data_IF_233350991277
#
_entry.id   IF_233350991277
#
_cell.length_a   1.000
_cell.length_b   1.000
_cell.length_c   1.000
_cell.angle_alpha   90.00
_cell.angle_beta   90.00
_cell.angle_gamma   90.00
#
_symmetry.space_group_name_H-M   'P 1'
#
loop_
_entity.id
_entity.type
_entity.pdbx_description
1 polymer ?
#
# COMPACT_ATOMS: atom_id res chain seq x y z
N UNK A 1 9.89 -16.51 -7.69
CA UNK A 1 8.61 -16.77 -8.46
C UNK A 1 7.24 -16.76 -7.29
N UNK A 2 6.09 -15.81 -8.18
CA UNK A 2 4.78 -15.59 -7.14
C UNK A 2 3.68 -16.52 -7.64
N UNK A 3 3.30 -17.09 -7.21
CA UNK A 3 2.29 -17.82 -7.50
C UNK A 3 0.76 -17.28 -6.57
N UNK A 4 -0.06 -16.87 -7.69
CA UNK A 4 -1.45 -16.84 -6.98
C UNK A 4 -2.43 -17.64 -7.60
N UNK A 5 -3.24 -18.18 -6.84
CA UNK A 5 -4.22 -19.48 -6.47
C UNK A 5 -5.45 -18.97 -6.17
N UNK A 6 -6.38 -19.17 -6.38
CA UNK A 6 -7.85 -18.78 -6.19
C UNK A 6 -8.29 -20.32 -5.84
N UNK A 7 -9.04 -20.67 -4.85
CA UNK A 7 -9.61 -21.54 -4.13
C UNK A 7 -11.02 -20.89 -3.77
N UNK A 8 -12.26 -21.09 -4.38
CA UNK A 8 -13.51 -19.99 -4.56
C UNK A 8 -13.65 -18.87 -3.96
N UNK A 9 -13.78 -18.21 -3.12
CA UNK A 9 -13.56 -16.95 -2.37
C UNK A 9 -12.11 -16.70 -2.13
N UNK A 10 -11.15 -17.98 -1.90
CA UNK A 10 -10.31 -17.51 -1.13
C UNK A 10 -8.82 -17.33 -2.07
N UNK A 11 -8.22 -16.11 -2.23
CA UNK A 11 -7.21 -16.21 -2.97
C UNK A 11 -5.79 -16.46 -1.97
N UNK A 12 -5.04 -17.26 -2.93
CA UNK A 12 -3.69 -17.51 -2.30
C UNK A 12 -2.57 -17.48 -2.69
N UNK A 13 -1.81 -16.03 -2.03
CA UNK A 13 -0.63 -15.86 -2.87
C UNK A 13 0.81 -16.28 -2.34
N UNK A 14 1.50 -16.81 -2.96
CA UNK A 14 2.83 -17.54 -2.78
C UNK A 14 3.70 -16.70 -2.69
N UNK A 15 4.22 -16.36 -1.51
CA UNK A 15 5.62 -15.22 -1.63
C UNK A 15 6.98 -15.71 -1.06
N UNK A 16 7.95 -15.53 -1.91
CA UNK A 16 9.40 -16.53 -1.36
C UNK A 16 9.94 -15.48 -0.08
N UNK A 17 10.64 -16.25 -0.30
CA UNK A 17 11.65 -15.10 1.31
C UNK A 17 12.26 -13.61 0.97
N UNK A 18 12.34 -13.87 0.05
CA UNK A 18 13.25 -12.09 -0.57
C UNK A 18 12.06 -11.36 -0.73
N UNK A 19 10.98 -12.04 -1.55
CA UNK A 19 9.66 -10.89 -1.55
C UNK A 19 9.38 -10.65 -0.78
N UNK A 20 9.00 -11.42 0.39
CA UNK A 20 8.40 -10.96 2.13
C UNK A 20 9.50 -10.47 2.55
N UNK A 21 10.76 -10.22 2.53
CA UNK A 21 11.70 -9.42 3.18
C UNK A 21 11.60 -8.05 2.50
N UNK A 22 11.47 -8.02 1.15
CA UNK A 22 11.20 -6.49 0.46
C UNK A 22 10.20 -6.27 1.01
N UNK A 23 8.97 -6.69 0.99
CA UNK A 23 7.65 -6.19 1.11
C UNK A 23 7.43 -5.88 2.72
N UNK A 24 8.18 -6.38 3.79
CA UNK A 24 7.93 -6.04 5.21
C UNK A 24 8.91 -4.34 5.64
N UNK A 25 9.84 -4.60 4.54
CA UNK A 25 11.14 -3.34 4.50
C UNK A 25 11.03 -2.09 4.00
N UNK A 26 9.78 -2.62 3.13
CA UNK A 26 9.21 -1.11 2.06
C UNK A 26 7.56 -1.08 2.93
N UNK A 27 6.63 -1.53 3.11
CA UNK A 27 5.86 -1.54 3.79
C UNK A 27 6.01 -0.81 5.24
N UNK A 28 7.12 -1.15 5.79
CA UNK A 28 6.88 -0.64 7.20
C UNK A 28 7.83 0.82 7.31
N UNK A 29 8.90 0.62 5.86
CA UNK A 29 8.89 2.13 5.89
C UNK A 29 7.60 2.89 5.55
N UNK A 30 6.80 2.71 4.64
CA UNK A 30 6.36 3.52 4.30
C UNK A 30 4.83 3.88 5.19
N UNK A 31 4.86 3.25 6.04
CA UNK A 31 4.51 3.09 7.32
C UNK A 31 4.76 4.23 8.19
N UNK A 32 6.02 4.43 9.00
CA UNK A 32 6.59 4.64 9.16
C UNK A 32 6.61 6.29 9.02
N UNK A 33 6.91 6.36 7.33
CA UNK A 33 6.79 7.93 6.06
C UNK A 33 5.36 8.71 6.70
N UNK A 34 4.11 7.36 6.66
CA UNK A 34 2.78 7.51 6.89
C UNK A 34 2.46 8.60 8.22
N UNK A 35 3.08 7.72 9.14
CA UNK A 35 2.37 7.91 10.81
C UNK A 35 3.74 9.44 10.95
N UNK A 36 4.70 9.35 10.66
CA UNK A 36 5.13 10.75 10.21
C UNK A 36 4.69 12.04 10.19
N UNK A 37 3.73 11.68 8.52
CA UNK A 37 3.22 12.60 7.76
C UNK A 37 1.65 13.15 9.26
N UNK A 38 1.12 12.03 9.71
CA UNK A 38 -0.09 12.22 10.78
C UNK A 38 0.51 12.26 12.07
N UNK A 39 1.44 12.41 12.55
CA UNK A 39 1.83 13.32 14.09
C UNK A 39 2.36 14.89 13.45
N UNK A 40 2.47 15.59 12.27
CA UNK A 40 2.43 16.60 12.25
C UNK A 40 1.05 17.36 11.77
N UNK A 41 -0.20 16.53 12.21
CA UNK A 41 -1.40 17.04 11.49
C UNK A 41 -1.99 17.46 12.74
N UNK A 42 -1.46 17.69 13.69
CA UNK A 42 -1.84 18.24 14.85
C UNK A 42 -2.06 20.04 15.06
N UNK A 43 -2.85 20.03 15.87
CA UNK A 43 -3.28 21.41 16.19
C UNK A 43 -4.51 21.91 15.16
N UNK A 44 -5.03 21.49 14.53
CA UNK A 44 -5.73 22.07 13.44
C UNK A 44 -7.53 22.14 14.01
N UNK A 45 -7.70 23.33 13.78
CA UNK A 45 -9.79 23.36 14.32
C UNK A 45 -10.44 22.45 13.63
N UNK A 46 -10.12 22.43 12.27
CA UNK A 46 -11.18 21.52 11.34
C UNK A 46 -10.78 20.25 11.67
N UNK A 47 -9.77 19.71 12.26
CA UNK A 47 -9.00 18.57 12.83
C UNK A 47 -10.33 18.46 13.91
N UNK A 48 -10.37 19.51 15.13
CA UNK A 48 -11.41 19.06 16.44
C UNK A 48 -12.90 18.92 15.33
N UNK A 49 -13.51 19.29 14.74
CA UNK A 49 -14.50 19.18 14.11
C UNK A 49 -15.06 17.92 13.38
N UNK A 50 -14.04 17.85 12.71
CA UNK A 50 -14.60 16.48 11.60
C UNK A 50 -13.93 15.36 12.01
N UNK A 51 -13.01 15.23 13.20
CA UNK A 51 -12.64 14.05 13.80
C UNK A 51 -11.37 13.34 13.02
N UNK A 52 -10.82 13.98 11.66
CA UNK A 52 -9.73 13.70 10.77
C UNK A 52 -8.48 14.33 10.68
N UNK A 53 -7.64 13.97 10.86
CA UNK A 53 -6.56 14.60 10.68
C UNK A 53 -6.03 15.26 9.70
N UNK A 54 -5.74 16.68 10.26
CA UNK A 54 -5.64 17.86 8.76
C UNK A 54 -3.99 18.32 8.94
N UNK A 55 -3.42 17.71 7.80
CA UNK A 55 -1.75 17.85 7.80
C UNK A 55 -1.60 19.52 7.44
N UNK A 56 -0.66 20.37 8.68
CA UNK A 56 0.03 21.48 8.52
C UNK A 56 1.09 21.07 8.39
N UNK A 57 0.95 22.39 6.75
CA UNK A 57 2.31 22.47 5.89
C UNK A 57 2.29 21.12 4.83
N UNK A 58 3.15 21.24 4.20
CA UNK A 58 3.41 20.75 2.89
C UNK A 58 3.84 18.99 3.10
N UNK A 59 3.02 18.12 2.61
CA UNK A 59 2.95 16.67 2.68
C UNK A 59 4.20 16.24 2.00
N UNK A 60 5.20 15.01 2.44
CA UNK A 60 5.98 14.27 1.59
C UNK A 60 5.35 14.66 0.21
N UNK A 61 6.43 14.81 -0.83
CA UNK A 61 5.79 14.75 -2.56
C UNK A 61 5.33 13.64 -3.18
N UNK A 62 5.91 11.88 -2.38
CA UNK A 62 5.50 11.01 -2.97
C UNK A 62 4.11 10.47 -2.01
N UNK A 63 3.98 10.99 -0.71
CA UNK A 63 2.81 10.66 -0.18
C UNK A 63 1.29 11.89 -0.87
N UNK A 64 2.09 13.09 -1.67
CA UNK A 64 0.93 13.65 -2.28
C UNK A 64 0.65 13.31 -3.57
N UNK A 65 1.79 12.27 -4.50
CA UNK A 65 1.43 11.87 -5.00
C UNK A 65 0.13 10.68 -5.18
N UNK A 66 0.60 10.21 -3.56
CA UNK A 66 -0.52 8.62 -3.39
C UNK A 66 -1.73 9.26 -3.38
N UNK A 67 -2.09 10.13 -2.59
CA UNK A 67 -3.24 11.18 -2.66
C UNK A 67 -3.99 11.65 -3.74
N UNK A 68 -3.14 12.03 -4.89
CA UNK A 68 -3.52 12.56 -6.16
C UNK A 68 -4.32 11.33 -7.31
N UNK A 69 -2.94 10.46 -7.12
CA UNK A 69 -3.46 8.88 -7.48
C UNK A 69 -5.01 7.91 -6.68
N UNK A 70 -5.45 8.27 -5.57
CA UNK A 70 -6.23 7.91 -5.16
C UNK A 70 -7.28 9.10 -5.17
N UNK A 71 -7.22 9.97 -5.10
CA UNK A 71 -8.71 11.00 -4.89
C UNK A 71 -9.20 11.58 -6.12
N UNK A 72 -8.02 11.36 -7.10
CA UNK A 72 -7.91 12.03 -8.75
C UNK A 72 -8.08 13.14 -8.35
N UNK A 73 -7.34 13.85 -8.32
CA UNK A 73 -6.55 15.72 -8.35
C UNK A 73 -7.60 16.78 -8.59
N UNK A 74 -8.95 16.94 -8.65
CA UNK A 74 -9.84 17.83 -8.78
C UNK A 74 -9.90 18.83 -7.90
N UNK A 75 -9.56 18.41 -6.36
CA UNK A 75 -10.23 18.99 -5.05
C UNK A 75 -9.00 20.30 -4.81
N UNK A 76 -8.92 21.32 -4.33
CA UNK A 76 -7.97 22.14 -3.88
C UNK A 76 -8.64 22.96 -2.58
N UNK A 77 -7.63 23.25 -1.80
CA UNK A 77 -7.63 24.04 -0.41
C UNK A 77 -7.65 23.01 0.38
N UNK A 78 -8.75 23.85 1.18
CA UNK A 78 -9.51 23.09 2.69
C UNK A 78 -10.25 21.45 2.52
N UNK A 79 -10.68 21.65 1.37
CA UNK A 79 -11.11 20.04 1.41
C UNK A 79 -10.33 19.23 0.68
N UNK A 80 -9.10 19.10 -0.14
CA UNK A 80 -7.95 18.74 -0.47
C UNK A 80 -7.31 18.51 0.73
N UNK A 81 -7.06 18.92 1.93
CA UNK A 81 -6.03 19.38 3.10
C UNK A 81 -7.13 17.83 4.23
N UNK A 82 -8.22 17.77 4.19
CA UNK A 82 -9.37 16.58 4.65
C UNK A 82 -8.69 15.70 4.13
N UNK A 83 -9.46 15.25 2.12
CA UNK A 83 -8.59 14.40 1.64
C UNK A 83 -7.64 13.76 2.30
N UNK A 84 -6.52 14.52 1.96
CA UNK A 84 -5.38 14.05 2.49
C UNK A 84 -4.92 13.67 3.78
N UNK A 85 -5.80 14.15 4.62
CA UNK A 85 -5.65 13.54 6.17
C UNK A 85 -6.30 11.82 6.05
N UNK A 86 -7.61 12.04 5.42
CA UNK A 86 -8.30 10.56 5.37
C UNK A 86 -7.78 9.78 4.65
N UNK A 87 -7.07 10.10 3.82
CA UNK A 87 -6.30 9.00 2.80
C UNK A 87 -5.16 8.79 3.37
N UNK A 88 -4.10 9.86 4.33
CA UNK A 88 -3.12 9.31 5.39
C UNK A 88 -3.76 8.23 6.30
N UNK A 89 -4.64 8.68 6.92
CA UNK A 89 -5.18 7.57 8.15
C UNK A 89 -5.57 6.29 7.50
N UNK A 90 -6.18 5.76 6.54
CA UNK A 90 -6.70 4.96 5.75
C UNK A 90 -5.48 3.96 5.21
N UNK A 91 -4.06 4.44 5.01
CA UNK A 91 -2.77 4.51 4.18
C UNK A 91 -2.77 3.66 5.41
N UNK A 92 -2.56 4.23 6.77
CA UNK A 92 -1.62 3.69 8.10
C UNK A 92 -2.51 2.56 8.48
N UNK A 93 -3.87 2.30 8.66
CA UNK A 93 -4.53 1.53 8.91
C UNK A 93 -4.31 -0.27 8.28
N UNK A 94 -4.33 0.27 6.54
CA UNK A 94 -4.32 -0.72 5.73
C UNK A 94 -2.71 -1.56 6.09
N UNK A 95 -2.09 -0.66 5.09
CA UNK A 95 -0.18 -0.45 5.92
C UNK A 95 -0.21 -1.80 7.05
N UNK A 96 -0.94 -1.28 8.24
CA UNK A 96 -0.64 -2.22 9.59
C UNK A 96 -1.63 -3.53 9.05
N UNK A 97 -2.83 -3.72 8.72
CA UNK A 97 -3.30 -4.79 8.25
C UNK A 97 -2.43 -5.71 7.48
N UNK A 98 -2.11 -5.30 5.83
CA UNK A 98 -1.03 -6.07 5.37
C UNK A 98 0.27 -6.54 5.20
N UNK A 99 0.44 -5.61 6.53
CA UNK A 99 1.61 -6.30 7.17
C UNK A 99 1.87 -6.83 8.18
N UNK A 100 0.37 -6.98 8.85
CA UNK A 100 -0.01 -7.97 9.63
C UNK A 100 -0.38 -9.61 9.06
N UNK A 101 -0.41 -9.94 8.39
CA UNK A 101 -0.68 -11.10 7.04
C UNK A 101 0.54 -11.21 6.27
N UNK A 102 2.24 -10.52 6.53
CA UNK A 102 2.63 -11.51 5.82
C UNK A 102 3.32 -12.53 6.50
N UNK A 103 3.84 -13.33 6.18
CA UNK A 103 4.59 -14.50 6.39
C UNK A 103 5.68 -14.31 6.85
N UNK A 104 6.57 -14.95 7.96
CA UNK A 104 8.04 -14.79 8.89
C UNK A 104 9.27 -15.09 7.35
N UNK A 105 9.11 -15.46 6.84
CA UNK A 105 10.35 -16.52 6.37
C UNK A 105 10.11 -16.62 4.90
N UNK A 106 8.51 -16.24 4.43
CA UNK A 106 7.99 -16.80 2.74
C UNK A 106 6.93 -17.96 3.43
N UNK A 107 6.36 -18.36 2.22
CA UNK A 107 4.75 -18.47 2.27
C UNK A 107 3.82 -18.34 1.58
N UNK A 108 2.57 -18.79 2.24
CA UNK A 108 1.09 -18.47 1.79
C UNK A 108 0.62 -16.94 2.50
N UNK A 109 0.08 -16.28 1.73
CA UNK A 109 -0.56 -15.57 2.50
C UNK A 109 -2.46 -15.68 1.74
N UNK A 110 -2.99 -15.72 2.76
CA UNK A 110 -4.16 -16.30 2.43
C UNK A 110 -5.15 -14.77 2.15
N UNK A 111 -5.83 -14.75 0.94
CA UNK A 111 -6.62 -12.96 0.96
C UNK A 111 -8.14 -13.44 0.78
N UNK A 112 -9.03 -13.57 1.33
CA UNK A 112 -10.19 -13.29 1.81
C UNK A 112 -10.86 -12.76 0.49
N UNK A 113 -12.06 -12.97 0.01
CA UNK A 113 -12.62 -11.91 -0.87
C UNK A 113 -13.66 -11.38 -0.17
N UNK A 114 -14.27 -11.58 0.79
CA UNK A 114 -14.75 -10.71 2.07
C UNK A 114 -14.01 -11.03 3.21
N UNK A 115 -14.09 -9.64 4.14
CA UNK A 115 -12.98 -9.14 5.47
C UNK A 115 -12.05 -8.70 5.07
N UNK A 116 -10.89 -8.40 6.39
CA UNK A 116 -10.07 -7.85 6.13
C UNK A 116 -8.43 -8.73 6.48
N UNK A 117 -7.67 -8.15 5.83
CA UNK A 117 -7.53 -7.51 4.50
C UNK A 117 -7.51 -8.34 3.34
N UNK A 118 -8.50 -7.90 2.70
CA UNK A 118 -9.13 -8.38 1.41
C UNK A 118 -7.97 -8.30 0.22
N UNK A 119 -8.17 -9.17 -0.95
CA UNK A 119 -7.59 -9.34 -2.00
C UNK A 119 -7.50 -7.92 -2.84
N UNK A 120 -8.26 -7.47 -2.59
CA UNK A 120 -8.68 -5.70 -3.51
C UNK A 120 -7.34 -4.86 -2.01
N UNK A 121 -7.62 -5.21 -1.01
CA UNK A 121 -7.08 -4.30 -0.07
C UNK A 121 -5.22 -4.74 -0.54
N UNK A 122 -4.87 -5.48 -0.58
CA UNK A 122 -3.58 -6.00 -0.83
C UNK A 122 -3.59 -5.53 -2.62
N UNK A 123 -4.09 -5.69 -3.09
CA UNK A 123 -4.06 -5.14 -4.27
C UNK A 123 -3.61 -3.90 -4.12
N UNK A 124 -4.45 -2.96 -4.07
CA UNK A 124 -4.05 -1.64 -3.36
C UNK A 124 -2.80 -0.92 -2.88
N UNK A 125 -2.96 -1.97 -1.74
CA UNK A 125 -1.36 -1.64 -1.25
C UNK A 125 0.25 -1.78 -2.00
N UNK A 126 0.21 -3.04 -2.97
CA UNK A 126 0.99 -3.08 -3.57
C UNK A 126 0.77 -2.19 -4.56
N UNK A 127 -0.20 -1.82 -5.31
CA UNK A 127 0.18 -0.61 -6.47
C UNK A 127 0.42 0.79 -5.51
N UNK A 128 0.07 0.83 -4.39
CA UNK A 128 0.63 2.06 -3.46
C UNK A 128 2.21 2.01 -3.38
N UNK A 129 2.22 0.83 -3.12
CA UNK A 129 3.57 0.61 -3.55
C UNK A 129 5.00 1.11 -4.37
N UNK A 130 3.80 0.52 -5.58
CA UNK A 130 5.16 0.64 -6.69
C UNK A 130 4.99 2.17 -7.11
N UNK A 131 3.68 2.58 -6.72
CA UNK A 131 3.69 4.12 -7.39
C UNK A 131 4.75 4.81 -6.09
N UNK A 132 4.52 4.51 -4.68
CA UNK A 132 6.03 5.43 -4.07
C UNK A 132 7.24 5.10 -4.66
N UNK A 133 7.48 3.51 -4.90
CA UNK A 133 8.73 3.35 -5.42
C UNK A 133 9.27 3.51 -6.86
N UNK A 134 8.62 3.85 -7.77
CA UNK A 134 8.72 4.93 -9.19
C UNK A 134 9.23 6.39 -8.73
N UNK A 135 8.67 6.58 -8.05
CA UNK A 135 7.97 8.25 -7.83
C UNK A 135 9.89 8.83 -6.57
N UNK A 136 10.03 7.89 -5.86
CA UNK A 136 10.63 8.52 -4.55
C UNK A 136 12.39 8.77 -5.39
N UNK A 137 12.72 8.34 -6.86
CA UNK A 137 13.80 9.06 -6.82
C UNK A 137 13.93 10.32 -7.51
N UNK A 138 12.60 10.71 -7.86
CA UNK A 138 12.01 11.91 -9.05
C UNK A 138 11.43 12.88 -8.24
N UNK A 139 11.00 12.53 -7.00
CA UNK A 139 9.92 13.53 -6.32
C UNK A 139 11.09 13.93 -4.83
N UNK A 140 11.69 15.54 -4.99
CA UNK A 140 12.18 15.86 -3.61
C UNK A 140 11.10 15.72 -2.33
N UNK A 141 12.08 15.46 -1.26
CA UNK A 141 11.38 15.45 0.38
C UNK A 141 10.95 17.51 0.47
N UNK A 142 9.92 17.75 0.52
CA UNK A 142 9.86 18.86 1.41
C UNK A 142 9.09 18.52 3.01
N UNK A 143 9.63 19.03 3.57
CA UNK A 143 9.68 18.32 5.20
C UNK A 143 9.57 19.49 6.10
N UNK A 144 9.18 19.75 7.30
CA UNK A 144 9.34 20.43 8.35
C UNK A 144 10.97 20.25 8.57
N UNK A 145 11.49 21.56 8.70
CA UNK A 145 12.93 21.27 8.65
C UNK A 145 13.55 20.87 10.42
N UNK A 146 12.60 20.80 11.46
CA UNK A 146 12.62 20.38 12.75
C UNK A 146 12.37 19.00 13.03
N UNK A 147 11.58 18.31 12.05
CA UNK A 147 11.25 16.90 11.98
C UNK A 147 12.18 15.84 11.11
N UNK A 148 12.66 14.80 11.81
CA UNK A 148 13.56 13.87 11.21
C UNK A 148 12.85 13.09 10.29
N UNK A 149 13.38 13.03 8.96
CA UNK A 149 12.77 12.00 8.01
C UNK A 149 12.96 10.56 8.34
N UNK A 150 11.57 9.71 8.58
CA UNK A 150 12.57 7.83 8.07
C UNK A 150 13.32 7.53 6.64
N UNK A 151 14.37 7.28 6.93
CA UNK A 151 15.70 7.18 6.06
C UNK A 151 14.88 6.33 4.68
N UNK A 152 15.04 6.69 3.66
CA UNK A 152 14.77 5.93 2.58
C UNK A 152 15.69 4.51 2.71
N UNK A 153 14.53 3.06 2.13
CA UNK A 153 15.57 1.72 1.98
C UNK A 153 16.14 2.13 1.17
N UNK A 154 17.24 0.96 0.63
CA UNK A 154 18.53 1.26 0.00
C UNK A 154 18.88 1.69 -1.28
N UNK A 155 19.90 2.38 -1.79
CA UNK A 155 20.16 2.87 -2.97
C UNK A 155 18.95 2.76 -4.50
N UNK A 156 17.69 3.34 -4.81
CA UNK A 156 16.85 3.23 -5.55
C UNK A 156 18.06 3.25 -6.87
N UNK A 157 18.75 3.38 -7.37
CA UNK A 157 19.69 3.26 -8.61
C UNK A 157 20.09 2.09 -8.46
N UNK A 158 19.69 0.82 -7.92
CA UNK A 158 20.81 -0.12 -8.00
C UNK A 158 20.33 -1.30 -9.03
N UNK A 159 20.86 -2.87 -9.84
CA UNK A 159 20.25 -3.05 -10.49
C UNK A 159 18.93 -4.32 -9.90
N UNK A 160 19.88 -4.55 -8.60
CA UNK A 160 18.88 -5.02 -7.48
C UNK A 160 17.15 -4.36 -7.00
N UNK A 161 17.33 -3.05 -7.31
CA UNK A 161 15.94 -1.89 -6.79
C UNK A 161 15.01 -2.29 -8.30
N UNK A 162 15.80 -2.07 -9.39
CA UNK A 162 15.33 -2.33 -10.89
C UNK A 162 14.40 -3.53 -10.89
N UNK A 163 15.28 -4.81 -10.46
CA UNK A 163 14.68 -6.13 -10.08
C UNK A 163 13.68 -6.44 -9.14
N UNK A 164 13.83 -6.06 -8.21
CA UNK A 164 12.50 -6.22 -6.85
C UNK A 164 11.29 -5.22 -7.51
N UNK A 165 11.31 -3.97 -8.36
CA UNK A 165 10.64 -3.45 -9.34
C UNK A 165 9.75 -3.97 -9.84
N UNK A 166 10.39 -4.78 -10.78
CA UNK A 166 10.00 -5.72 -12.13
C UNK A 166 9.08 -6.79 -11.29
N UNK A 167 9.65 -7.51 -10.17
CA UNK A 167 8.92 -8.74 -9.20
C UNK A 167 8.19 -7.96 -8.70
N UNK A 168 7.79 -6.95 -7.60
CA UNK A 168 6.34 -6.05 -7.45
C UNK A 168 5.42 -5.96 -8.52
N UNK A 169 5.68 -5.98 -10.00
CA UNK A 169 4.81 -5.30 -11.05
C UNK A 169 4.26 -7.07 -11.60
N UNK A 170 5.00 -7.61 -11.46
CA UNK A 170 4.44 -9.49 -11.39
C UNK A 170 3.56 -9.81 -10.42
N UNK A 171 3.89 -9.43 -9.04
CA UNK A 171 3.04 -9.49 -7.64
C UNK A 171 1.72 -9.05 -8.22
N UNK A 172 1.63 -7.90 -8.88
CA UNK A 172 0.33 -6.96 -8.67
C UNK A 172 -0.51 -7.73 -10.22
N UNK A 173 0.00 -7.62 -11.02
CA UNK A 173 -0.47 -8.56 -12.24
C UNK A 173 -1.00 -10.09 -11.97
N UNK A 174 0.12 -10.77 -11.19
CA UNK A 174 -0.85 -12.35 -10.94
C UNK A 174 -1.65 -11.93 -10.12
N UNK A 175 -1.73 -11.00 -9.10
CA UNK A 175 -2.98 -10.67 -8.30
C UNK A 175 -4.28 -10.37 -8.94
N UNK A 176 -4.02 -9.66 -9.95
CA UNK A 176 -4.99 -9.01 -10.37
C UNK A 176 -5.33 -9.82 -11.44
N UNK A 177 -4.77 -10.95 -11.89
CA UNK A 177 -5.68 -11.79 -12.79
C UNK A 177 -6.20 -12.59 -12.41
N UNK A 178 -5.85 -13.22 -10.98
CA UNK A 178 -6.27 -14.30 -10.19
C UNK A 178 -7.95 -13.55 -9.62
N UNK A 179 -7.90 -12.58 -9.34
CA UNK A 179 -9.16 -11.45 -9.25
C UNK A 179 -10.54 -11.93 -10.15
N UNK A 180 -9.84 -11.30 -11.50
CA UNK A 180 -10.77 -11.78 -12.93
C UNK A 180 -10.88 -13.46 -13.30
N UNK A 181 -10.46 -14.29 -12.94
CA UNK A 181 -10.56 -15.41 -12.92
C UNK A 181 -11.80 -16.09 -11.83
N UNK A 182 -12.91 -16.20 -12.52
CA UNK A 182 -14.06 -17.05 -12.46
C UNK A 182 -13.72 -18.11 -11.24
N UNK A 183 -14.12 -18.88 -10.50
CA UNK A 183 -14.01 -19.92 -9.57
C UNK A 183 -14.86 -21.00 -11.00
N UNK A 184 -13.78 -22.22 -11.21
CA UNK A 184 -13.85 -23.12 -12.07
C UNK A 184 -15.32 -23.64 -11.58
N UNK A 185 -16.79 -23.58 -11.79
CA UNK A 185 -17.74 -24.42 -11.63
C UNK A 185 -17.76 -25.82 -11.16
N UNK A 186 -17.88 -25.90 -9.98
CA UNK A 186 -17.50 -27.23 -9.45
C UNK A 186 -18.52 -28.31 -10.34
N UNK A 187 -18.17 -29.18 -11.03
CA UNK A 187 -19.13 -30.22 -11.77
C UNK A 187 -19.80 -30.77 -10.73
N UNK A 188 -21.06 -30.17 -10.97
CA UNK A 188 -22.11 -30.91 -10.01
C UNK A 188 -22.37 -32.03 -10.56
N UNK A 189 -21.63 -33.09 -10.27
CA UNK A 189 -22.03 -34.31 -10.09
C UNK A 189 -23.70 -34.63 -9.48
N UNK A 190 -24.87 -34.17 -10.78
CA UNK A 190 -26.08 -34.74 -10.84
C UNK A 190 -26.04 -36.46 -10.83
N UNK A 191 -26.08 -36.78 -10.03
CA UNK A 191 -25.95 -38.61 -10.20
C UNK A 191 -26.50 -38.47 -8.66
N UNK A 192 -27.77 -39.02 -9.13
CA UNK A 192 -29.56 -39.75 -8.69
C UNK A 192 -31.13 -38.84 -8.92
#
# INVERSE_FOLDING_TARGET
MVICDRQGELLLLTLSPEGVRFLREQWSWLRELVRWQLAGCTDDPLAQVTGLPVPIGTIDGRLAYVVDYWCGTKETGPVRQLWEGWVLHDLEHSLTRVLGTLPRHGGVVQLPGHGYPSAAEWGWMLETLHVVLDVSGRVSITGSPDRILPPAPSAQDTESYRRSLRWLEMVIDALAQAQRSTPADTPTDNTC
#
